data_IF_319143721035
#
_entry.id   IF_319143721035
#
_cell.length_a   1.000
_cell.length_b   1.000
_cell.length_c   1.000
_cell.angle_alpha   90.00
_cell.angle_beta   90.00
_cell.angle_gamma   90.00
#
_symmetry.space_group_name_H-M   'P 1'
#
loop_
_entity.id
_entity.type
_entity.pdbx_description
1 polymer ?
#
# COMPACT_ATOMS: atom_id res chain seq x y z
N UNK A 1 2.36 13.91 8.85
CA UNK A 1 3.46 12.71 7.78
C UNK A 1 3.42 12.98 6.67
N UNK A 2 4.69 12.98 5.39
CA UNK A 2 4.08 12.97 3.98
C UNK A 2 3.16 11.89 3.53
N UNK A 3 2.25 11.82 2.41
CA UNK A 3 1.75 10.75 1.68
C UNK A 3 1.74 10.76 0.67
N UNK A 4 1.67 9.71 -0.44
CA UNK A 4 1.41 10.11 -1.41
C UNK A 4 -0.14 9.29 -2.30
N UNK A 5 -0.65 9.63 -3.05
CA UNK A 5 -1.89 9.81 -3.34
C UNK A 5 -1.97 9.25 -4.74
N UNK A 6 -3.13 8.63 -4.72
CA UNK A 6 -4.07 7.98 -5.97
C UNK A 6 -3.49 8.39 -7.33
N UNK A 7 -3.75 10.14 -7.23
CA UNK A 7 -3.40 10.84 -8.69
C UNK A 7 -1.89 10.39 -8.96
N UNK A 8 -0.69 10.52 -7.79
CA UNK A 8 0.42 9.85 -8.11
C UNK A 8 0.45 8.63 -8.82
N UNK A 9 -0.24 7.75 -8.09
CA UNK A 9 -0.17 6.21 -8.72
C UNK A 9 -0.87 6.39 -10.54
N UNK A 10 -1.90 6.87 -10.80
CA UNK A 10 -2.76 6.27 -12.00
C UNK A 10 -1.55 7.66 -12.96
N UNK A 11 -0.84 8.82 -12.67
CA UNK A 11 -0.08 9.95 -13.04
C UNK A 11 1.10 8.67 -13.43
N UNK A 12 1.54 7.91 -12.99
CA UNK A 12 2.88 6.45 -13.14
C UNK A 12 2.09 5.43 -13.94
N UNK A 13 1.18 5.17 -13.83
CA UNK A 13 0.52 3.83 -14.41
C UNK A 13 0.66 3.68 -15.88
N UNK A 14 0.92 2.62 -16.65
CA UNK A 14 1.32 2.65 -18.38
C UNK A 14 0.45 1.66 -18.98
N UNK A 15 -0.16 0.97 -17.89
CA UNK A 15 -0.82 -0.45 -18.89
C UNK A 15 0.08 -1.24 -18.88
N UNK A 16 1.26 -1.42 -18.39
CA UNK A 16 2.80 -3.06 -18.95
C UNK A 16 3.64 -2.58 -18.17
N UNK A 17 3.81 -3.83 -17.61
CA UNK A 17 5.66 -3.94 -17.50
C UNK A 17 5.53 -3.15 -15.53
N UNK A 18 6.43 -2.73 -15.12
CA UNK A 18 6.64 -2.52 -13.69
C UNK A 18 5.56 -1.46 -13.16
N UNK A 19 4.55 -0.32 -14.07
CA UNK A 19 3.52 0.53 -13.67
C UNK A 19 2.65 0.16 -14.20
N UNK A 20 2.13 -1.43 -14.61
CA UNK A 20 0.70 -1.95 -14.69
C UNK A 20 -0.18 -1.83 -13.35
N UNK A 21 -1.12 -1.58 -13.07
CA UNK A 21 -2.08 -1.26 -12.31
C UNK A 21 -3.32 -2.10 -12.19
N UNK A 22 -3.77 -2.37 -11.10
CA UNK A 22 -5.29 -3.32 -11.42
C UNK A 22 -6.53 -2.31 -12.29
N UNK A 23 -6.99 -3.19 -13.19
CA UNK A 23 -7.91 -1.94 -14.21
C UNK A 23 -8.95 -1.22 -12.73
N UNK A 24 -9.85 -2.41 -12.21
CA UNK A 24 -10.51 -1.81 -11.18
C UNK A 24 -9.94 -0.62 -10.36
N UNK A 25 -8.67 -0.61 -10.08
CA UNK A 25 -8.39 0.02 -9.08
C UNK A 25 -8.24 1.54 -10.06
N UNK A 26 -7.73 1.19 -11.19
CA UNK A 26 -7.38 2.59 -11.99
C UNK A 26 -8.34 2.69 -12.36
N UNK A 27 -10.01 2.43 -12.78
CA UNK A 27 -10.92 2.98 -13.28
C UNK A 27 -11.83 3.65 -11.97
N UNK A 28 -11.52 3.33 -11.17
CA UNK A 28 -11.83 3.41 -9.21
C UNK A 28 -11.41 5.48 -9.24
N UNK A 29 -9.86 5.60 -9.56
CA UNK A 29 -8.87 6.66 -9.47
C UNK A 29 -9.43 7.35 -10.74
N UNK A 30 -9.53 7.02 -11.75
CA UNK A 30 -10.22 7.92 -13.05
C UNK A 30 -11.29 8.48 -12.73
N UNK A 31 -12.55 8.11 -11.72
CA UNK A 31 -13.66 8.79 -11.24
C UNK A 31 -13.73 9.32 -10.21
N UNK A 32 -12.36 9.10 -8.97
CA UNK A 32 -12.71 8.98 -7.90
C UNK A 32 -13.28 8.49 -7.00
N UNK A 33 -13.25 7.56 -7.06
CA UNK A 33 -14.92 6.60 -6.28
C UNK A 33 -13.61 6.21 -5.28
N UNK A 34 -13.34 6.13 -4.31
CA UNK A 34 -12.42 5.34 -3.59
C UNK A 34 -13.77 4.84 -2.18
N UNK A 35 -14.63 5.34 -2.71
CA UNK A 35 -15.59 5.15 -1.32
C UNK A 35 -15.53 5.59 0.16
N UNK A 36 -15.11 4.41 0.91
CA UNK A 36 -14.89 4.79 2.64
C UNK A 36 -13.47 5.07 2.57
N UNK A 37 -13.01 4.97 1.89
CA UNK A 37 -11.08 4.73 1.99
C UNK A 37 -10.52 6.37 1.79
N UNK A 38 -11.49 7.56 1.45
CA UNK A 38 -11.24 8.79 1.03
C UNK A 38 -10.40 8.97 2.55
N UNK A 39 -9.12 9.80 2.80
CA UNK A 39 -8.66 10.17 3.90
C UNK A 39 -9.11 11.92 3.74
N UNK A 40 -10.02 12.44 4.89
CA UNK A 40 -10.59 13.36 5.34
C UNK A 40 -9.37 14.80 5.19
N UNK A 41 -8.26 14.29 5.62
CA UNK A 41 -7.10 15.33 6.02
C UNK A 41 -6.64 15.41 4.62
N UNK A 42 -6.67 14.57 3.07
CA UNK A 42 -5.99 14.57 2.30
C UNK A 42 -7.13 14.87 1.20
N UNK A 43 -8.56 14.91 1.32
CA UNK A 43 -9.48 15.03 0.42
C UNK A 43 -9.12 13.70 -0.78
N UNK A 44 -8.23 13.24 -0.70
CA UNK A 44 -8.25 11.75 -1.54
C UNK A 44 -7.92 10.46 -1.03
N UNK A 45 -7.47 9.75 -2.05
CA UNK A 45 -7.26 8.24 -1.26
C UNK A 45 -5.42 8.21 -1.35
N UNK A 46 -4.81 8.06 0.09
CA UNK A 46 -3.87 7.68 0.28
C UNK A 46 -3.12 6.19 -0.20
N UNK A 47 -2.00 6.16 -0.59
CA UNK A 47 -1.00 5.45 -1.19
C UNK A 47 -0.23 4.71 -0.66
N UNK A 48 0.87 5.88 -0.43
CA UNK A 48 1.81 5.40 0.89
C UNK A 48 1.97 6.48 1.55
N UNK A 49 2.64 5.95 3.17
CA UNK A 49 3.03 7.05 4.17
C UNK A 49 4.21 6.95 4.45
N UNK A 50 4.86 8.21 5.01
CA UNK A 50 6.55 7.56 5.65
C UNK A 50 6.33 8.00 7.30
N UNK A 51 7.04 7.05 8.18
CA UNK A 51 6.73 7.56 9.91
C UNK A 51 8.48 7.56 9.94
N UNK A 52 8.95 7.87 11.25
CA UNK A 52 10.16 7.52 11.90
C UNK A 52 10.90 6.97 12.20
N UNK A 53 9.32 5.63 12.48
CA UNK A 53 10.31 4.22 12.99
C UNK A 53 11.27 3.60 12.63
N UNK A 54 12.02 3.10 12.79
CA UNK A 54 13.31 2.25 12.75
C UNK A 54 12.94 1.21 12.17
N UNK A 55 13.23 0.73 11.29
CA UNK A 55 13.15 -0.56 10.43
C UNK A 55 14.40 -0.92 10.20
N UNK A 56 14.73 -2.12 9.76
CA UNK A 56 15.82 -2.76 9.22
C UNK A 56 14.79 -4.16 8.41
N UNK A 57 16.17 -4.48 7.46
CA UNK A 57 15.63 -6.01 6.97
C UNK A 57 14.95 -6.95 7.86
N UNK A 58 13.47 -7.56 7.33
CA UNK A 58 12.76 -8.53 7.88
C UNK A 58 11.41 -8.33 8.57
N UNK A 59 11.24 -6.40 8.71
CA UNK A 59 10.20 -5.46 8.99
C UNK A 59 9.45 -5.76 7.77
N UNK A 60 9.55 -6.41 6.53
CA UNK A 60 8.25 -5.74 5.42
C UNK A 60 7.47 -6.91 5.97
N UNK A 61 6.10 -6.41 6.03
CA UNK A 61 4.73 -6.97 6.11
C UNK A 61 4.18 -6.53 7.91
N UNK A 62 5.25 -5.69 8.68
CA UNK A 62 5.13 -5.32 10.23
C UNK A 62 3.53 -4.64 9.88
N UNK A 63 2.86 -4.55 10.89
CA UNK A 63 1.32 -3.70 11.25
C UNK A 63 2.05 -2.51 11.57
N UNK A 64 1.31 -2.01 11.01
CA UNK A 64 1.48 -0.30 11.89
C UNK A 64 0.35 0.11 12.17
N UNK A 65 0.62 0.54 13.35
CA UNK A 65 -0.71 0.84 14.30
C UNK A 65 -0.40 2.61 14.66
N UNK A 66 -1.59 3.16 14.63
CA UNK A 66 -1.77 4.91 15.54
C UNK A 66 -1.65 4.43 17.01
N UNK A 67 -1.88 5.79 17.27
CA UNK A 67 -1.62 6.22 18.43
C UNK A 67 -2.88 5.37 19.90
N UNK A 68 -3.67 4.93 18.80
CA UNK A 68 -5.15 4.38 19.72
C UNK A 68 -4.81 3.05 19.66
N UNK A 69 -3.97 2.17 19.06
CA UNK A 69 -3.78 0.77 18.43
C UNK A 69 -4.49 0.01 17.24
N UNK A 70 -4.83 1.49 16.24
CA UNK A 70 -5.62 1.11 15.30
C UNK A 70 -4.50 0.36 13.99
N UNK A 71 -5.27 -0.48 13.44
CA UNK A 71 -4.26 -0.77 12.04
C UNK A 71 -4.42 0.63 11.33
N UNK A 72 -3.24 0.97 11.07
CA UNK A 72 -3.50 1.85 9.71
C UNK A 72 -2.82 1.60 8.44
N UNK A 73 -1.64 0.78 8.58
CA UNK A 73 -1.25 0.47 7.14
C UNK A 73 0.14 -1.24 7.98
N UNK A 74 1.34 -1.25 6.07
CA UNK A 74 1.99 -2.02 6.65
C UNK A 74 3.60 -1.71 5.86
N UNK A 75 4.44 -1.70 7.20
CA UNK A 75 5.76 -1.39 6.65
C UNK A 75 6.07 -2.20 5.26
N UNK A 76 6.70 -1.52 5.00
CA UNK A 76 7.59 -2.24 3.40
C UNK A 76 9.24 -2.28 2.98
N UNK A 77 9.65 -0.95 3.34
CA UNK A 77 10.18 -0.65 2.75
C UNK A 77 11.17 0.55 3.67
N UNK A 78 11.97 1.03 3.34
CA UNK A 78 12.70 2.34 4.06
C UNK A 78 13.65 3.46 2.88
N UNK A 79 13.88 4.63 3.32
CA UNK A 79 14.33 5.36 2.32
C UNK A 79 15.69 4.66 2.05
N UNK A 80 15.96 5.45 0.60
CA UNK A 80 17.26 4.82 0.35
C UNK A 80 18.40 5.38 1.06
N UNK A 81 18.16 6.52 2.61
CA UNK A 81 19.10 7.51 3.29
C UNK A 81 18.60 6.34 4.43
N UNK A 82 18.14 5.68 4.30
CA UNK A 82 17.90 3.82 5.42
C UNK A 82 18.48 2.81 5.08
N UNK A 83 18.83 3.22 4.26
CA UNK A 83 20.09 1.79 3.73
C UNK A 83 21.50 1.27 4.30
N UNK A 84 21.59 2.38 4.71
CA UNK A 84 23.12 2.44 5.54
C UNK A 84 22.76 2.25 7.22
N UNK A 85 21.40 2.48 7.39
CA UNK A 85 20.34 2.75 8.60
C UNK A 85 21.19 1.48 10.13
N UNK A 86 21.56 0.08 9.14
CA UNK A 86 21.90 -0.93 9.87
C UNK A 86 23.28 -0.82 10.46
N UNK A 87 24.00 0.60 10.12
CA UNK A 87 25.55 0.78 10.42
C UNK A 87 25.55 2.18 11.26
N UNK A 88 24.71 2.94 10.56
CA UNK A 88 24.94 4.31 11.00
C UNK A 88 23.89 4.99 11.42
N UNK A 89 22.48 4.60 12.09
CA UNK A 89 20.78 5.03 12.17
C UNK A 89 21.42 6.69 12.31
N UNK A 90 20.87 7.60 11.38
CA UNK A 90 21.02 9.24 11.22
C UNK A 90 19.21 9.54 10.93
N UNK A 91 18.97 10.04 12.45
CA UNK A 91 17.68 9.81 12.68
C UNK A 91 17.10 11.16 12.14
N UNK A 92 17.45 12.18 11.71
CA UNK A 92 17.19 13.40 10.83
C UNK A 92 16.41 12.52 9.32
N UNK A 93 17.41 11.63 9.07
CA UNK A 93 17.14 11.47 7.18
C UNK A 93 16.65 9.99 7.35
N UNK A 94 16.71 9.14 8.12
CA UNK A 94 16.27 7.64 8.00
C UNK A 94 14.32 7.56 8.50
N UNK A 95 13.99 7.47 6.94
CA UNK A 95 12.71 6.71 7.18
C UNK A 95 11.55 5.68 6.68
N UNK A 96 11.25 5.44 7.15
CA UNK A 96 9.98 3.86 6.97
C UNK A 96 9.08 4.45 6.31
N UNK A 97 8.95 3.24 5.06
CA UNK A 97 7.75 3.85 4.00
C UNK A 97 6.72 2.60 4.36
N UNK A 98 5.45 2.68 4.55
CA UNK A 98 4.71 2.37 4.69
C UNK A 98 3.48 2.35 3.39
N UNK A 99 2.99 1.02 3.36
CA UNK A 99 1.39 1.16 2.64
C UNK A 99 0.23 1.21 3.38
N UNK A 100 -0.66 2.14 3.16
CA UNK A 100 -1.87 2.62 3.55
C UNK A 100 -3.05 1.53 3.77
N UNK A 101 -3.49 1.13 4.46
CA UNK A 101 -4.65 0.46 4.69
C UNK A 101 -5.56 0.60 3.84
N UNK A 102 -6.34 2.00 3.60
CA UNK A 102 -6.93 2.37 3.09
C UNK A 102 -6.52 1.70 1.04
N UNK A 103 -5.68 2.10 0.75
CA UNK A 103 -5.52 1.41 -0.60
C UNK A 103 -5.40 -0.09 -0.60
N UNK A 104 -4.84 -0.93 0.22
CA UNK A 104 -5.13 -2.06 0.60
C UNK A 104 -6.46 -2.77 0.23
N UNK A 105 -7.02 -2.26 0.98
CA UNK A 105 -8.82 -2.48 1.12
C UNK A 105 -9.35 -2.25 -0.26
N UNK A 106 -9.27 -1.11 -1.07
CA UNK A 106 -9.47 -0.64 -2.24
C UNK A 106 -9.35 -2.11 -3.09
N UNK A 107 -7.71 -2.11 -3.21
CA UNK A 107 -7.61 -3.11 -4.41
C UNK A 107 -7.95 -4.87 -3.77
N UNK A 108 -8.28 -5.42 -2.58
CA UNK A 108 -8.81 -6.07 -1.95
C UNK A 108 -10.09 -5.98 -2.41
N UNK A 109 -11.23 -5.09 -2.78
CA UNK A 109 -12.65 -5.24 -3.06
C UNK A 109 -12.52 -5.45 -4.62
N UNK A 110 -11.28 -5.25 -5.34
CA UNK A 110 -11.75 -5.59 -6.69
C UNK A 110 -11.23 -7.01 -7.42
N UNK A 111 -10.52 -7.08 -6.10
CA UNK A 111 -10.04 -8.64 -6.50
C UNK A 111 -10.55 -9.67 -5.80
N UNK A 112 -11.46 -9.46 -5.32
CA UNK A 112 -12.74 -10.15 -4.53
C UNK A 112 -13.88 -10.03 -5.60
N UNK A 113 -14.53 -8.61 -6.14
CA UNK A 113 -15.29 -8.74 -6.64
C UNK A 113 -15.35 -9.37 -7.82
N UNK A 114 -15.97 -10.57 -8.82
CA UNK A 114 -16.22 -10.89 -9.88
C UNK A 114 -16.22 -9.53 -10.92
N UNK A 115 -15.03 -9.79 -11.94
CA UNK A 115 -15.14 -8.97 -13.01
C UNK A 115 -16.06 -8.64 -13.90
N UNK A 116 -16.63 -7.75 -14.29
CA UNK A 116 -18.44 -7.59 -15.11
C UNK A 116 -17.59 -7.91 -16.57
N UNK A 117 -16.78 -8.16 -16.89
CA UNK A 117 -16.22 -8.71 -18.38
C UNK A 117 -15.50 -10.07 -17.89
N UNK A 118 -16.70 -10.83 -18.52
CA UNK A 118 -16.58 -12.78 -19.05
C UNK A 118 -15.69 -12.73 -19.79
N UNK A 119 -14.10 -12.74 -19.47
CA UNK A 119 -12.59 -13.58 -19.44
C UNK A 119 -12.64 -14.48 -18.22
N UNK A 120 -12.59 -15.71 -18.57
CA UNK A 120 -12.47 -16.72 -17.35
C UNK A 120 -10.37 -16.32 -16.99
N UNK A 121 -10.72 -15.75 -16.17
CA UNK A 121 -9.26 -15.70 -15.65
C UNK A 121 -9.05 -17.12 -14.98
N UNK A 122 -8.37 -18.21 -15.51
CA UNK A 122 -8.58 -19.39 -15.06
C UNK A 122 -7.89 -19.00 -13.78
N UNK A 123 -8.91 -19.72 -12.20
CA UNK A 123 -8.36 -20.37 -11.58
C UNK A 123 -6.80 -20.64 -11.17
N UNK A 124 -6.35 -19.63 -10.50
CA UNK A 124 -4.93 -19.93 -9.75
C UNK A 124 -5.44 -19.34 -8.28
N UNK A 125 -5.56 -20.40 -7.17
CA UNK A 125 -5.89 -20.07 -5.69
C UNK A 125 -4.77 -19.51 -5.61
N UNK A 126 -4.22 -18.39 -5.08
CA UNK A 126 -3.11 -17.73 -4.14
C UNK A 126 -3.72 -18.21 -3.07
N UNK A 127 -3.98 -19.41 -2.39
CA UNK A 127 -4.20 -20.13 -1.03
C UNK A 127 -3.12 -18.87 -0.19
N UNK A 128 -3.50 -18.07 0.43
CA UNK A 128 -2.61 -17.31 1.47
C UNK A 128 -3.39 -18.14 2.77
N UNK A 129 -1.79 -19.31 2.70
CA UNK A 129 -1.99 -20.10 3.80
C UNK A 129 -1.21 -18.99 5.24
N UNK A 130 -2.25 -18.50 5.90
CA UNK A 130 -1.94 -18.15 6.91
C UNK A 130 -2.10 -18.79 8.21
N UNK A 131 -1.65 -19.74 8.14
CA UNK A 131 -1.06 -20.85 9.52
C UNK A 131 0.48 -20.10 10.64
N UNK A 132 -0.30 -19.46 11.56
CA UNK A 132 0.70 -19.18 12.21
C UNK A 132 1.02 -20.38 13.10
N UNK A 133 2.31 -21.07 13.21
CA UNK A 133 2.04 -22.26 14.26
C UNK A 133 2.99 -21.59 15.60
N UNK A 134 2.08 -22.00 16.27
CA UNK A 134 2.25 -21.95 18.10
C UNK A 134 3.67 -22.67 18.02
#
# INVERSE_FOLDING_TARGET
MPFTTAEGLLAKHTGRGEFDAPDGVVAAIRVKDYGPYVAPALGTLPVVFMSTVDITNGNSGSATLNGRGEFVGLAFDGTLEGVISDWAPDADRNRSIHVDSRLSRLAQHFSIAPSKSGVLASTTSVSANFRLPF
#
